data_IF_452917333135
#
_entry.id   IF_452917333135
#
_cell.length_a   1.000
_cell.length_b   1.000
_cell.length_c   1.000
_cell.angle_alpha   90.00
_cell.angle_beta   90.00
_cell.angle_gamma   90.00
#
_symmetry.space_group_name_H-M   'P 1'
#
loop_
_entity.id
_entity.type
_entity.pdbx_description
1 polymer ?
#
# COMPACT_ATOMS: atom_id res chain seq x y z
N UNK A 1 18.07 -2.00 8.20
CA UNK A 1 18.24 -3.18 8.57
C UNK A 1 19.00 -4.23 8.93
N UNK A 2 18.89 -5.67 9.88
CA UNK A 2 19.62 -6.31 10.80
C UNK A 2 20.67 -6.21 9.43
N UNK A 3 20.03 -7.38 8.89
CA UNK A 3 20.34 -8.04 7.52
C UNK A 3 21.90 -7.37 7.11
N UNK A 4 23.01 -7.60 6.91
CA UNK A 4 23.58 -7.30 6.08
C UNK A 4 23.97 -7.71 4.58
N UNK A 5 22.87 -8.94 4.33
CA UNK A 5 23.18 -9.74 3.19
C UNK A 5 22.19 -8.97 2.34
N UNK A 6 21.98 -10.13 1.11
CA UNK A 6 21.16 -9.63 0.21
C UNK A 6 19.78 -10.55 0.48
N UNK A 7 18.22 -10.32 0.12
CA UNK A 7 17.21 -11.25 0.02
C UNK A 7 17.65 -12.35 -0.43
N UNK A 8 17.06 -13.71 -0.14
CA UNK A 8 17.56 -14.86 -0.39
C UNK A 8 16.59 -15.19 -1.95
N UNK A 9 15.37 -14.43 -2.18
CA UNK A 9 14.55 -14.70 -3.33
C UNK A 9 15.21 -13.87 -4.20
N UNK A 10 15.35 -12.82 -3.90
CA UNK A 10 15.42 -11.46 -5.69
C UNK A 10 16.79 -11.26 -5.47
N UNK A 11 17.99 -11.37 -4.19
CA UNK A 11 18.98 -11.14 -4.42
C UNK A 11 18.99 -9.39 -3.77
N UNK A 12 18.35 -8.73 -3.78
CA UNK A 12 18.23 -7.26 -3.34
C UNK A 12 18.71 -6.97 -2.29
N UNK A 13 18.90 -5.83 -1.43
CA UNK A 13 19.16 -5.51 -0.61
C UNK A 13 17.63 -5.20 0.21
N UNK A 14 17.55 -5.86 1.50
CA UNK A 14 16.03 -5.62 1.93
C UNK A 14 15.67 -4.30 2.01
N UNK A 15 16.12 -2.76 2.20
CA UNK A 15 15.65 -1.98 2.07
C UNK A 15 15.08 -1.50 0.45
N UNK A 16 15.89 -1.69 -0.95
CA UNK A 16 15.21 -1.78 -1.94
C UNK A 16 14.13 -2.62 -2.16
N UNK A 17 13.80 -3.97 -1.81
CA UNK A 17 13.10 -4.53 -1.77
C UNK A 17 11.59 -4.33 -1.34
N UNK A 18 11.77 -3.84 -0.47
CA UNK A 18 11.16 -2.71 0.62
C UNK A 18 10.11 -1.96 0.11
N UNK A 19 11.03 -0.71 -0.66
CA UNK A 19 10.53 0.30 -1.68
C UNK A 19 9.82 -0.38 -2.79
N UNK A 20 10.28 -1.45 -3.81
CA UNK A 20 9.66 -1.52 -4.60
C UNK A 20 8.27 -2.19 -4.66
N UNK A 21 7.62 -2.90 -3.23
CA UNK A 21 6.62 -3.46 -2.29
C UNK A 21 5.85 -2.23 -3.10
N UNK A 22 5.75 -0.59 -2.67
CA UNK A 22 4.55 0.33 -2.82
C UNK A 22 5.00 1.02 -3.79
N UNK A 23 6.42 0.55 -5.09
CA UNK A 23 5.98 1.52 -6.23
C UNK A 23 5.00 1.58 -7.20
N UNK A 24 4.34 -0.24 -7.38
CA UNK A 24 3.15 -0.30 -8.06
C UNK A 24 2.43 -1.44 -7.09
N UNK A 25 2.31 -0.50 -5.69
CA UNK A 25 0.90 -1.71 -5.06
C UNK A 25 -0.07 -1.41 -6.34
N UNK A 26 -0.81 -2.37 -5.50
CA UNK A 26 -0.59 -3.69 -4.69
C UNK A 26 0.04 -4.54 -5.81
N UNK A 27 0.58 -4.79 -6.90
CA UNK A 27 0.91 -5.53 -7.54
C UNK A 27 2.81 -6.17 -7.62
N UNK A 28 3.46 -4.70 -7.31
CA UNK A 28 4.79 -5.65 -6.74
C UNK A 28 5.11 -5.60 -5.02
N UNK A 29 3.84 -5.60 -4.74
CA UNK A 29 3.86 -5.96 -2.97
C UNK A 29 3.52 -7.96 -3.00
N UNK A 30 2.49 -7.76 -4.10
CA UNK A 30 2.28 -9.55 -4.33
C UNK A 30 3.59 -10.00 -4.41
N UNK A 31 4.05 -9.39 -5.48
CA UNK A 31 5.23 -10.26 -6.24
C UNK A 31 6.49 -10.36 -5.01
N UNK A 32 6.82 -9.52 -4.38
CA UNK A 32 7.91 -9.20 -3.01
C UNK A 32 7.39 -10.39 -1.85
N UNK A 33 6.04 -10.53 -1.92
CA UNK A 33 5.69 -11.22 -0.66
C UNK A 33 5.40 -12.85 -0.97
N UNK A 34 5.75 -13.03 -2.57
CA UNK A 34 5.45 -14.17 -2.68
C UNK A 34 7.56 -14.90 -3.06
N UNK A 35 7.84 -13.91 -3.29
CA UNK A 35 9.42 -14.10 -3.62
C UNK A 35 10.71 -14.24 -2.45
N UNK A 36 10.00 -13.38 -1.47
CA UNK A 36 11.08 -12.93 -0.41
C UNK A 36 10.65 -13.25 1.13
N UNK A 37 10.24 -14.54 0.99
CA UNK A 37 9.11 -15.09 1.82
C UNK A 37 10.09 -15.08 3.44
N UNK A 38 11.49 -15.02 3.32
CA UNK A 38 12.79 -15.45 4.89
C UNK A 38 12.68 -14.14 5.01
N UNK A 39 12.55 -12.93 4.30
CA UNK A 39 12.71 -11.62 5.27
C UNK A 39 11.51 -11.08 5.49
N UNK A 40 11.17 -10.81 6.92
CA UNK A 40 10.16 -10.21 7.78
C UNK A 40 9.85 -8.71 7.49
N UNK A 41 11.08 -7.80 7.47
CA UNK A 41 10.96 -6.68 7.04
C UNK A 41 10.72 -6.41 5.45
N UNK A 42 10.65 -7.09 4.51
CA UNK A 42 10.24 -7.31 3.28
C UNK A 42 8.29 -7.72 3.45
N UNK A 43 8.49 -8.71 3.83
CA UNK A 43 7.17 -9.13 4.44
C UNK A 43 6.29 -8.62 4.75
N UNK A 44 6.44 -7.57 5.67
CA UNK A 44 6.03 -6.52 6.36
C UNK A 44 5.58 -5.36 5.23
N UNK A 45 6.47 -5.09 4.99
CA UNK A 45 5.86 -3.94 3.64
C UNK A 45 5.21 -4.30 2.13
N UNK A 46 5.57 -5.74 2.04
CA UNK A 46 5.08 -6.49 0.98
C UNK A 46 3.41 -6.71 1.27
N UNK A 47 2.82 -7.02 2.75
CA UNK A 47 1.75 -7.30 3.33
C UNK A 47 0.71 -5.49 3.50
N UNK A 48 1.62 -4.93 4.15
CA UNK A 48 1.10 -3.52 4.05
C UNK A 48 0.85 -2.64 2.92
N UNK A 49 1.70 -2.78 1.39
CA UNK A 49 1.62 -2.05 0.43
C UNK A 49 0.59 -3.07 -0.42
N UNK A 50 0.15 -4.43 0.06
CA UNK A 50 -0.70 -5.36 -0.67
C UNK A 50 -2.06 -4.41 -0.04
N UNK A 51 -2.32 -4.24 1.20
CA UNK A 51 -3.81 -4.18 1.78
C UNK A 51 -3.68 -2.52 1.36
N UNK A 52 -2.69 -1.62 1.73
CA UNK A 52 -3.10 -0.39 0.92
C UNK A 52 -3.45 -0.14 -0.30
N UNK A 53 -2.79 -0.63 -0.66
CA UNK A 53 -2.96 -0.42 -2.54
C UNK A 53 -4.46 -1.19 -3.11
N UNK A 54 -4.60 -2.07 -2.43
CA UNK A 54 -6.19 -3.26 -2.58
C UNK A 54 -7.19 -2.35 -2.20
N UNK A 55 -6.96 -1.75 -0.58
CA UNK A 55 -7.31 -1.00 0.18
C UNK A 55 -8.00 0.75 -0.94
N UNK A 56 -6.85 1.74 -1.46
CA UNK A 56 -7.20 2.59 -2.09
C UNK A 56 -7.99 2.49 -3.10
N UNK A 57 -7.80 1.38 -3.98
CA UNK A 57 -8.47 0.91 -5.14
C UNK A 57 -9.91 0.42 -4.86
N UNK A 58 -10.15 -0.38 -3.87
CA UNK A 58 -11.72 -0.60 -3.40
C UNK A 58 -12.08 0.58 -2.91
N UNK A 59 -11.73 1.65 -1.93
CA UNK A 59 -12.10 2.66 -1.81
C UNK A 59 -12.50 3.72 -2.73
N UNK A 60 -11.60 3.95 -3.94
CA UNK A 60 -12.15 4.31 -4.71
C UNK A 60 -12.80 4.35 -5.77
N UNK A 61 -13.11 2.77 -6.02
CA UNK A 61 -14.10 2.26 -6.69
C UNK A 61 -15.36 2.87 -6.17
N UNK A 62 -15.47 2.46 -4.96
CA UNK A 62 -16.89 2.76 -4.10
C UNK A 62 -17.60 3.89 -4.19
N UNK A 63 -16.31 5.06 -4.18
CA UNK A 63 -16.57 6.62 -4.06
C UNK A 63 -17.44 6.54 -5.73
N UNK A 64 -16.60 6.03 -6.52
CA UNK A 64 -17.05 6.17 -8.54
C UNK A 64 -18.49 5.50 -8.36
N UNK A 65 -18.81 4.14 -7.68
CA UNK A 65 -20.64 4.12 -7.80
C UNK A 65 -21.14 3.93 -7.04
N UNK A 66 -21.02 4.87 -6.30
CA UNK A 66 -21.90 5.97 -5.01
C UNK A 66 -21.91 7.21 -6.21
N UNK A 67 -20.91 7.81 -6.78
CA UNK A 67 -21.22 8.87 -7.09
C UNK A 67 -22.00 8.52 -8.87
N UNK A 68 -21.92 7.71 -9.19
CA UNK A 68 -22.71 7.54 -10.50
C UNK A 68 -24.11 7.36 -9.80
N UNK A 69 -24.52 6.60 -9.05
CA UNK A 69 -25.92 5.99 -8.71
C UNK A 69 -26.54 7.49 -8.35
N UNK A 70 -26.01 8.42 -7.20
CA UNK A 70 -26.30 9.22 -6.81
C UNK A 70 -26.43 10.71 -7.81
N UNK A 71 -25.61 10.53 -8.58
CA UNK A 71 -25.36 11.35 -10.12
C UNK A 71 -26.63 11.14 -11.32
N UNK A 72 -27.25 9.83 -10.96
CA UNK A 72 -28.35 10.06 -12.06
C UNK A 72 -29.68 10.32 -11.37
N UNK A 73 -29.64 10.18 -9.88
CA UNK A 73 -30.83 10.82 -9.28
C UNK A 73 -30.75 12.23 -9.30
N UNK A 74 -29.41 12.59 -8.95
CA UNK A 74 -29.40 14.17 -8.87
C UNK A 74 -28.37 14.84 -9.12
N UNK A 75 -27.70 15.43 -10.01
CA UNK A 75 -26.61 15.80 -10.69
C UNK A 75 -25.75 16.29 -9.50
N UNK A 76 -26.18 17.24 -9.12
CA UNK A 76 -25.39 17.53 -8.06
C UNK A 76 -24.77 16.88 -6.92
N UNK A 77 -25.51 15.63 -6.34
CA UNK A 77 -25.37 14.83 -5.51
C UNK A 77 -23.51 14.39 -6.01
N UNK A 78 -23.88 13.82 -7.67
CA UNK A 78 -23.22 12.71 -8.20
C UNK A 78 -21.61 13.71 -8.22
N UNK A 79 -21.85 14.62 -8.68
CA UNK A 79 -20.35 15.96 -8.63
C UNK A 79 -19.87 16.33 -6.99
N UNK A 80 -20.86 16.16 -6.09
CA UNK A 80 -20.21 16.16 -4.55
C UNK A 80 -19.62 14.77 -3.98
N UNK A 81 -20.16 14.05 -4.91
CA UNK A 81 -19.28 12.97 -4.10
C UNK A 81 -18.12 12.36 -4.96
N UNK A 82 -17.92 12.75 -6.41
CA UNK A 82 -16.98 12.60 -6.98
C UNK A 82 -15.94 13.46 -6.42
N UNK A 83 -16.15 14.53 -5.74
CA UNK A 83 -15.44 15.47 -5.09
C UNK A 83 -14.04 14.66 -4.30
N UNK A 84 -14.56 13.60 -3.83
CA UNK A 84 -13.79 13.18 -2.94
C UNK A 84 -12.33 11.94 -3.68
N UNK A 85 -12.93 12.01 -5.09
CA UNK A 85 -12.06 10.89 -5.77
C UNK A 85 -10.26 12.12 -5.67
N UNK A 86 -10.10 12.88 -5.87
CA UNK A 86 -8.93 13.32 -5.88
C UNK A 86 -8.62 13.84 -4.35
N UNK A 87 -9.81 13.87 -3.25
CA UNK A 87 -9.15 13.95 -2.26
C UNK A 87 -8.06 12.72 -1.58
N UNK A 88 -9.16 11.57 -2.34
CA UNK A 88 -8.30 10.43 -1.72
C UNK A 88 -7.13 10.08 -2.48
N UNK A 89 -7.03 10.68 -3.61
CA UNK A 89 -5.71 10.43 -4.16
C UNK A 89 -5.06 11.24 -3.96
N UNK A 90 -4.74 12.19 -3.26
CA UNK A 90 -4.12 13.16 -2.68
C UNK A 90 -3.34 12.96 -1.47
N UNK A 91 -4.55 11.72 -0.64
CA UNK A 91 -4.17 11.42 0.71
C UNK A 91 -3.56 10.28 0.64
N UNK A 92 -3.96 9.27 -0.56
CA UNK A 92 -3.23 8.46 -0.80
C UNK A 92 -1.32 8.54 -1.09
N UNK A 93 -1.23 9.41 -2.06
CA UNK A 93 0.15 9.89 -1.99
C UNK A 93 0.77 10.40 -1.17
N UNK A 94 0.30 10.77 -0.57
CA UNK A 94 0.76 11.56 0.50
C UNK A 94 1.20 10.05 1.39
N UNK A 95 0.74 9.30 1.74
CA UNK A 95 0.87 8.26 2.45
C UNK A 95 1.89 6.94 1.87
N UNK A 96 1.53 7.08 0.59
CA UNK A 96 2.67 6.27 -0.23
C UNK A 96 4.26 6.72 -0.23
N UNK A 97 4.33 8.25 -0.46
CA UNK A 97 5.65 8.99 -0.04
C UNK A 97 6.52 8.36 1.58
N UNK A 98 5.21 8.45 2.23
CA UNK A 98 6.00 8.39 3.91
C UNK A 98 6.12 6.64 3.76
N UNK A 99 5.31 5.73 3.35
CA UNK A 99 5.52 4.56 3.88
C UNK A 99 7.16 4.33 2.52
N UNK A 100 7.34 5.09 1.33
CA UNK A 100 8.63 4.72 0.51
C UNK A 100 9.85 5.25 1.43
N UNK A 101 9.95 6.53 1.72
CA UNK A 101 10.50 7.04 2.40
C UNK A 101 11.20 5.98 3.84
N UNK A 102 10.08 5.42 4.52
CA UNK A 102 10.48 4.89 5.79
C UNK A 102 10.52 3.46 5.35
N UNK A 103 10.48 2.84 3.93
CA UNK A 103 10.87 1.19 3.59
C UNK A 103 12.58 1.46 3.25
N UNK A 104 12.47 2.43 2.79
CA UNK A 104 14.32 2.48 2.32
C UNK A 104 14.94 3.10 3.28
N UNK A 105 14.33 3.31 4.29
CA UNK A 105 15.19 3.79 5.61
C UNK A 105 15.25 2.20 6.47
N UNK A 106 14.65 1.22 6.07
CA UNK A 106 14.98 0.36 7.08
C UNK A 106 13.97 0.20 8.04
N UNK A 107 12.54 1.00 8.03
CA UNK A 107 12.04 1.30 9.30
C UNK A 107 10.42 0.66 9.09
N UNK A 108 9.61 0.04 10.04
CA UNK A 108 8.95 -0.67 10.05
C UNK A 108 7.81 0.03 10.16
N UNK A 109 7.51 1.44 9.25
CA UNK A 109 6.23 2.26 9.47
C UNK A 109 4.82 2.07 9.59
N UNK A 110 4.15 1.88 10.58
CA UNK A 110 2.69 1.29 10.52
C UNK A 110 1.62 2.12 10.12
N UNK A 111 1.29 1.84 8.98
CA UNK A 111 -0.15 2.47 8.91
C UNK A 111 -1.30 2.28 10.34
N UNK A 112 -2.32 3.28 10.32
CA UNK A 112 -3.10 3.35 11.17
C UNK A 112 -4.12 1.82 11.02
N UNK A 113 -4.65 0.58 11.52
CA UNK A 113 -4.88 -0.14 11.67
C UNK A 113 -4.22 -1.52 10.43
N UNK A 114 -3.95 -0.58 9.42
CA UNK A 114 -2.98 -1.66 8.05
C UNK A 114 -1.74 -2.41 8.80
N UNK A 115 -1.39 -1.07 9.24
CA UNK A 115 0.08 -1.44 9.33
C UNK A 115 0.28 -2.68 10.82
N UNK A 116 -0.46 -3.19 11.79
CA UNK A 116 -0.93 -3.99 12.18
C UNK A 116 -1.17 -5.20 12.12
N UNK A 117 -1.99 -5.04 10.76
CA UNK A 117 -2.66 -6.59 10.05
C UNK A 117 -1.15 -7.22 9.93
N UNK A 118 -0.36 -5.93 8.44
CA UNK A 118 0.38 -6.30 7.89
C UNK A 118 1.51 -7.36 8.76
N UNK A 119 1.89 -6.49 10.33
CA UNK A 119 2.99 -7.20 11.17
C UNK A 119 2.31 -8.39 11.73
N UNK A 120 1.00 -8.73 11.42
CA UNK A 120 0.92 -10.18 11.89
C UNK A 120 0.85 -11.27 10.75
N UNK A 121 0.58 -10.44 9.73
CA UNK A 121 0.82 -11.48 8.84
C UNK A 121 2.17 -11.55 8.36
N UNK A 122 2.96 -10.56 8.27
CA UNK A 122 4.32 -10.91 8.52
C UNK A 122 5.23 -11.96 9.96
N UNK A 123 4.09 -12.34 10.31
CA UNK A 123 4.71 -12.97 11.87
C UNK A 123 5.97 -12.02 12.48
N UNK A 124 5.26 -10.92 12.72
CA UNK A 124 6.38 -9.98 13.87
C UNK A 124 5.55 -9.75 15.17
#
# INVERSE_FOLDING_TARGET
MAETGRNQGSGLAPNIASVLCYVAAPFTSIVFMLVEKENKDVQFHAWQGTVFGVGTIAVLFAIEIVSWILGAIFSFLGILIGFLVPMVWFAAIIVWIICVVKAYQGERWKLPILGDMAAQRAGI
#
